data_IF_261520866313
#
_entry.id   IF_261520866313
#
_cell.length_a   1.000
_cell.length_b   1.000
_cell.length_c   1.000
_cell.angle_alpha   90.00
_cell.angle_beta   90.00
_cell.angle_gamma   90.00
#
_symmetry.space_group_name_H-M   'P 1'
#
loop_
_entity.id
_entity.type
_entity.pdbx_description
1 polymer ?
#
# COMPACT_ATOMS: atom_id res chain seq x y z
N UNK A 1 -18.28 -34.73 13.75
CA UNK A 1 -19.25 -34.22 12.62
C UNK A 1 -18.11 -33.30 12.29
N UNK A 2 -17.58 -33.56 10.82
CA UNK A 2 -16.66 -32.86 9.92
C UNK A 2 -17.66 -32.05 8.98
N UNK A 3 -18.06 -30.56 9.78
CA UNK A 3 -18.61 -29.51 9.07
C UNK A 3 -17.64 -29.69 7.27
N UNK A 4 -18.97 -29.98 6.35
CA UNK A 4 -18.25 -29.74 5.00
C UNK A 4 -18.17 -27.96 4.82
N UNK A 5 -17.14 -27.53 4.39
CA UNK A 5 -16.59 -26.09 4.54
C UNK A 5 -17.63 -25.55 3.61
N UNK A 6 -18.28 -24.22 4.21
CA UNK A 6 -19.42 -23.64 3.59
C UNK A 6 -18.48 -22.99 2.32
N UNK A 7 -18.64 -22.54 1.61
CA UNK A 7 -18.10 -22.09 0.11
C UNK A 7 -18.68 -20.66 0.40
N UNK A 8 -18.03 -19.68 1.55
CA UNK A 8 -18.48 -18.38 1.40
C UNK A 8 -18.37 -17.79 -0.07
N UNK A 9 -19.28 -17.70 -0.32
CA UNK A 9 -19.52 -16.62 -2.21
C UNK A 9 -18.98 -15.37 -1.86
N UNK A 10 -18.23 -14.80 -2.86
CA UNK A 10 -17.74 -13.62 -2.72
C UNK A 10 -18.46 -13.24 -3.99
N UNK A 11 -18.79 -11.71 -3.72
CA UNK A 11 -18.87 -10.70 -5.30
C UNK A 11 -17.32 -10.32 -5.94
N UNK A 12 -17.49 -10.51 -6.86
CA UNK A 12 -15.88 -9.73 -7.68
C UNK A 12 -16.19 -8.83 -8.19
N UNK A 13 -15.65 -7.55 -7.43
CA UNK A 13 -15.84 -6.10 -8.13
C UNK A 13 -13.99 -5.67 -8.96
N UNK A 14 -14.10 -6.14 -10.60
CA UNK A 14 -12.59 -5.69 -11.16
C UNK A 14 -12.78 -4.40 -11.24
N UNK A 15 -11.66 -3.91 -10.66
CA UNK A 15 -11.56 -2.53 -11.33
C UNK A 15 -10.28 -2.46 -11.92
N UNK A 16 -11.36 -1.69 -13.11
CA UNK A 16 -11.03 -1.90 -14.45
C UNK A 16 -10.26 -0.25 -14.99
N UNK A 17 -9.46 0.13 -15.58
CA UNK A 17 -9.08 1.43 -15.65
C UNK A 17 -8.91 1.36 -17.84
N UNK A 18 -9.30 1.96 -18.67
CA UNK A 18 -9.88 1.33 -19.77
C UNK A 18 -8.48 1.66 -20.88
N UNK A 19 -7.02 1.82 -20.07
CA UNK A 19 -6.07 2.52 -20.66
C UNK A 19 -4.55 1.14 -20.07
N UNK A 20 -4.85 0.40 -19.57
CA UNK A 20 -4.21 -0.38 -18.16
C UNK A 20 -3.62 -1.66 -19.17
N UNK A 21 -2.51 -1.89 -18.91
CA UNK A 21 -1.67 -3.08 -19.55
C UNK A 21 -2.16 -3.91 -18.35
N UNK A 22 -1.73 -3.12 -16.91
CA UNK A 22 -1.96 -3.76 -15.72
C UNK A 22 -2.61 -3.14 -14.73
N UNK A 23 -3.25 -3.63 -13.63
CA UNK A 23 -3.81 -2.65 -12.44
C UNK A 23 -3.17 -4.27 -11.18
N UNK A 24 -2.30 -3.64 -10.49
CA UNK A 24 -2.39 -4.33 -9.27
C UNK A 24 -2.89 -3.34 -8.04
N UNK A 25 -3.86 -4.20 -7.17
CA UNK A 25 -4.34 -3.53 -6.02
C UNK A 25 -3.37 -3.89 -4.80
N UNK A 26 -2.38 -3.04 -3.81
CA UNK A 26 -1.69 -3.56 -2.59
C UNK A 26 -2.52 -2.95 -1.30
N UNK A 27 -3.55 -2.70 -1.20
CA UNK A 27 -4.27 -2.75 -0.24
C UNK A 27 -5.56 -1.86 0.13
N UNK A 28 -6.29 -1.92 1.07
CA UNK A 28 -7.70 -1.26 1.09
C UNK A 28 -8.19 -1.37 2.70
N UNK A 29 -8.99 -0.66 2.44
CA UNK A 29 -9.32 0.21 4.08
C UNK A 29 -10.65 -0.46 4.51
N UNK A 30 -11.55 0.03 5.72
CA UNK A 30 -12.97 -0.20 6.07
C UNK A 30 -14.05 0.97 5.53
N UNK A 31 -13.41 1.66 4.97
CA UNK A 31 -14.27 2.28 4.39
C UNK A 31 -14.38 2.53 2.93
N UNK A 32 -13.79 1.25 2.27
CA UNK A 32 -13.91 0.57 0.86
C UNK A 32 -12.99 1.45 -0.07
N UNK A 33 -12.55 2.19 0.36
CA UNK A 33 -11.01 2.33 -0.50
C UNK A 33 -10.19 1.95 -0.80
N UNK A 34 -9.32 1.66 -1.95
CA UNK A 34 -8.00 0.86 -2.51
C UNK A 34 -7.42 1.30 -2.89
N UNK A 35 -6.50 0.88 -2.72
CA UNK A 35 -4.83 1.50 -3.51
C UNK A 35 -4.39 1.03 -4.19
N UNK A 36 -3.38 1.26 -5.19
CA UNK A 36 -2.44 0.13 -6.57
C UNK A 36 -1.66 0.80 -7.04
N UNK A 37 -1.36 0.13 -8.29
CA UNK A 37 -0.47 0.55 -9.23
C UNK A 37 -1.10 0.28 -10.50
N UNK A 38 -1.03 1.60 -11.50
CA UNK A 38 -1.37 1.22 -12.73
C UNK A 38 -0.46 1.40 -13.96
N UNK A 39 -0.79 0.24 -14.54
CA UNK A 39 0.87 0.50 -15.65
C UNK A 39 0.06 0.42 -17.25
N UNK A 40 0.21 1.45 -18.02
CA UNK A 40 -0.14 1.73 -19.32
C UNK A 40 0.55 1.05 -20.10
N UNK A 41 1.86 0.65 -20.14
CA UNK A 41 2.55 0.17 -21.64
C UNK A 41 3.50 0.99 -21.78
N UNK A 42 3.40 2.32 -21.47
CA UNK A 42 4.06 3.51 -22.19
C UNK A 42 5.54 3.59 -21.36
N UNK A 43 6.13 4.90 -21.56
CA UNK A 43 7.39 5.21 -21.42
C UNK A 43 7.50 5.70 -19.91
N UNK A 44 6.13 6.09 -19.14
CA UNK A 44 5.84 6.94 -18.16
C UNK A 44 6.47 5.98 -16.66
N UNK A 45 6.16 5.21 -17.17
CA UNK A 45 6.45 3.93 -15.68
C UNK A 45 5.04 3.97 -15.04
N UNK A 46 4.89 3.04 -14.12
CA UNK A 46 3.59 2.50 -13.04
C UNK A 46 3.32 4.18 -12.09
N UNK A 47 1.70 4.05 -12.50
CA UNK A 47 0.97 5.73 -12.03
C UNK A 47 0.17 4.81 -10.43
N UNK A 48 0.53 5.56 -9.15
CA UNK A 48 -0.11 5.20 -8.27
C UNK A 48 -1.52 5.78 -7.95
N UNK A 49 -2.18 4.86 -7.61
CA UNK A 49 -3.48 5.49 -7.51
C UNK A 49 -4.17 4.89 -5.81
N UNK A 50 -5.37 5.80 -5.72
CA UNK A 50 -6.52 5.82 -4.88
C UNK A 50 -7.66 5.65 -5.44
N UNK A 51 -8.28 4.55 -5.01
CA UNK A 51 -9.47 4.41 -5.81
C UNK A 51 -10.64 4.15 -4.55
N UNK A 52 -11.36 5.47 -4.61
CA UNK A 52 -12.76 5.56 -4.02
C UNK A 52 -14.31 4.99 -4.73
N UNK A 53 -14.96 4.23 -4.46
CA UNK A 53 -16.51 4.01 -5.34
C UNK A 53 -17.22 5.17 -5.46
N UNK A 54 -17.09 6.30 -4.63
CA UNK A 54 -17.77 7.27 -4.39
C UNK A 54 -17.39 8.17 -4.90
N UNK A 55 -15.81 8.60 -5.05
CA UNK A 55 -15.07 9.95 -5.38
C UNK A 55 -14.66 9.36 -6.75
N UNK A 56 -14.26 8.44 -6.93
CA UNK A 56 -13.39 8.21 -7.83
C UNK A 56 -12.07 7.90 -7.93
N UNK A 57 -10.97 7.76 -8.82
CA UNK A 57 -9.87 7.90 -8.81
C UNK A 57 -8.96 9.60 -8.02
N UNK A 58 -7.81 9.44 -7.37
CA UNK A 58 -7.01 10.00 -7.10
C UNK A 58 -5.84 9.14 -7.40
N UNK A 59 -4.71 10.39 -8.11
CA UNK A 59 -3.12 9.86 -9.02
C UNK A 59 -2.57 10.65 -7.98
N UNK A 60 -1.57 9.46 -7.39
CA UNK A 60 -0.79 9.76 -6.53
C UNK A 60 0.73 10.33 -7.26
N UNK A 61 0.18 9.97 -9.05
CA UNK A 61 1.50 10.96 -9.96
C UNK A 61 2.15 9.45 -10.06
N UNK A 62 3.47 9.40 -11.02
CA UNK A 62 4.31 8.68 -11.85
C UNK A 62 5.49 8.24 -10.98
N UNK A 63 5.44 7.30 -11.01
CA UNK A 63 6.47 6.52 -10.34
C UNK A 63 6.59 6.24 -8.32
N UNK A 64 5.22 5.98 -8.07
CA UNK A 64 4.61 6.33 -7.17
C UNK A 64 4.11 5.17 -6.69
N UNK A 65 4.33 3.64 -5.79
CA UNK A 65 3.77 3.02 -5.27
C UNK A 65 3.25 2.48 -3.68
N UNK A 66 2.26 3.01 -4.43
CA UNK A 66 1.40 2.64 -2.79
C UNK A 66 1.28 1.01 -2.63
N UNK A 67 1.51 0.91 -1.08
CA UNK A 67 1.95 -0.44 -0.78
C UNK A 67 0.52 -0.56 0.52
N UNK A 68 0.09 0.29 0.95
CA UNK A 68 -0.95 0.58 2.43
C UNK A 68 -2.03 1.27 2.48
N UNK A 69 -3.36 1.03 2.98
CA UNK A 69 -4.24 2.12 3.06
C UNK A 69 -4.62 2.32 4.51
N UNK A 70 -4.72 3.38 5.70
CA UNK A 70 -5.72 3.11 6.41
C UNK A 70 -7.28 3.74 6.09
N UNK A 71 -7.98 3.48 7.67
CA UNK A 71 -9.23 4.09 7.86
C UNK A 71 -9.45 5.87 7.91
N UNK A 72 -8.31 6.15 7.82
CA UNK A 72 -8.40 7.66 7.99
C UNK A 72 -7.64 8.27 6.30
N UNK A 73 -7.59 7.38 5.39
CA UNK A 73 -7.15 7.26 4.09
C UNK A 73 -5.83 7.83 3.90
N UNK A 74 -4.79 7.59 5.29
CA UNK A 74 -3.10 7.36 4.99
C UNK A 74 -2.88 6.71 4.16
N UNK A 75 -1.82 6.87 3.36
CA UNK A 75 -1.49 6.04 2.58
C UNK A 75 0.11 5.44 2.76
N UNK A 76 0.70 4.75 2.42
CA UNK A 76 1.82 4.34 2.56
C UNK A 76 2.59 4.14 1.27
N UNK A 77 3.37 4.66 0.52
CA UNK A 77 4.04 4.83 -0.61
C UNK A 77 5.20 4.22 -0.66
N UNK A 78 6.10 3.82 -1.32
CA UNK A 78 7.36 4.09 -2.03
C UNK A 78 7.74 5.11 -3.17
N UNK A 79 8.62 5.49 -3.67
CA UNK A 79 9.00 5.69 -4.90
C UNK A 79 10.44 5.31 -5.46
N UNK A 80 10.50 5.57 -6.89
CA UNK A 80 11.54 4.66 -7.76
C UNK A 80 13.23 4.86 -6.92
N UNK A 81 13.38 5.91 -5.93
CA UNK A 81 14.51 6.22 -5.24
C UNK A 81 14.54 5.78 -3.90
N UNK A 82 14.01 4.39 -3.93
CA UNK A 82 13.56 4.01 -2.90
C UNK A 82 13.70 5.05 -1.28
N UNK A 83 12.53 5.67 -1.67
CA UNK A 83 12.17 6.79 -0.45
C UNK A 83 10.46 6.27 0.00
N UNK A 84 10.47 6.16 0.97
CA UNK A 84 9.09 6.05 1.64
C UNK A 84 8.34 7.43 1.78
N UNK A 85 7.28 7.42 1.77
CA UNK A 85 6.20 8.39 2.09
C UNK A 85 5.06 8.14 2.78
N UNK A 86 4.42 8.80 3.51
CA UNK A 86 3.21 8.87 4.23
C UNK A 86 2.56 9.48 3.15
N UNK A 87 1.41 9.59 2.48
CA UNK A 87 0.65 10.28 1.67
C UNK A 87 -1.33 10.53 2.38
N UNK A 88 -1.26 11.77 2.59
CA UNK A 88 -2.19 11.97 3.30
C UNK A 88 -2.96 13.73 2.76
N UNK A 89 -4.40 13.76 2.17
CA UNK A 89 -4.58 14.63 1.66
C UNK A 89 -4.15 15.63 0.65
N UNK A 90 -2.83 15.23 -0.40
CA UNK A 90 -2.11 15.60 -1.45
C UNK A 90 -0.91 16.10 -1.02
N UNK A 91 -0.75 15.83 0.43
CA UNK A 91 1.00 16.06 1.20
C UNK A 91 1.46 14.63 1.07
N UNK A 92 2.87 14.54 0.66
CA UNK A 92 3.54 13.17 1.29
C UNK A 92 5.02 13.90 2.31
N UNK A 93 4.19 13.36 3.28
CA UNK A 93 5.69 13.22 4.16
C UNK A 93 6.53 12.02 4.37
N UNK A 94 7.84 12.73 4.14
CA UNK A 94 8.74 11.49 4.11
C UNK A 94 8.90 10.45 5.61
N UNK A 95 9.30 9.31 5.13
CA UNK A 95 9.16 8.15 6.01
C UNK A 95 10.51 7.81 6.26
N UNK A 96 11.38 8.57 6.38
CA UNK A 96 12.94 8.40 6.30
C UNK A 96 13.23 7.73 7.96
N UNK A 97 14.14 6.33 8.44
CA UNK A 97 14.59 5.92 9.41
C UNK A 97 15.83 6.10 9.33
N UNK A 98 16.33 7.67 10.13
CA UNK A 98 17.83 8.22 9.94
C UNK A 98 18.21 8.53 8.56
N UNK A 99 18.90 8.15 8.24
CA UNK A 99 20.02 8.11 6.90
C UNK A 99 19.84 7.27 5.95
N UNK A 100 18.87 5.98 6.26
CA UNK A 100 18.39 4.63 5.65
C UNK A 100 17.54 4.68 4.43
N UNK A 101 17.30 4.44 3.31
CA UNK A 101 16.09 4.34 2.55
C UNK A 101 15.36 3.65 3.10
N UNK A 102 13.79 3.68 3.09
CA UNK A 102 12.99 2.71 3.97
C UNK A 102 11.68 2.24 2.74
N UNK A 103 11.01 0.95 2.51
CA UNK A 103 10.13 0.70 1.85
C UNK A 103 8.93 0.33 2.43
N UNK A 104 8.05 1.33 2.86
CA UNK A 104 6.95 0.53 3.39
C UNK A 104 5.70 0.17 2.92
N UNK A 105 5.47 -1.24 3.86
CA UNK A 105 4.72 -2.31 2.76
C UNK A 105 3.17 -2.08 3.50
N UNK A 106 2.87 -1.88 4.94
CA UNK A 106 1.36 -1.33 5.16
C UNK A 106 1.66 -0.68 6.56
N UNK A 107 0.40 0.10 6.86
CA UNK A 107 -0.50 0.64 7.61
C UNK A 107 -1.67 0.78 8.47
N UNK A 108 -1.95 0.26 9.49
CA UNK A 108 -2.66 0.28 10.68
C UNK A 108 -3.46 1.29 10.72
N UNK A 109 -4.48 1.98 11.33
CA UNK A 109 -5.45 2.82 11.89
C UNK A 109 -5.13 3.58 12.72
N UNK A 110 -4.04 3.03 13.71
CA UNK A 110 -3.12 3.96 14.86
C UNK A 110 -2.33 4.82 14.05
N UNK A 111 -1.76 4.04 12.58
CA UNK A 111 -0.90 5.25 11.88
C UNK A 111 0.33 4.62 12.37
N UNK A 112 0.52 3.32 12.54
CA UNK A 112 1.80 2.63 12.83
C UNK A 112 2.19 1.69 11.10
N UNK A 113 2.90 1.48 10.74
CA UNK A 113 3.80 1.42 9.63
C UNK A 113 4.93 0.70 9.40
N UNK A 114 4.66 -0.40 9.17
CA UNK A 114 5.75 -1.93 8.86
C UNK A 114 6.51 -1.76 7.61
N UNK A 115 7.96 -2.00 7.39
CA UNK A 115 8.18 -2.56 6.35
C UNK A 115 9.91 -2.58 6.00
N UNK A 116 10.56 -2.59 5.43
CA UNK A 116 12.08 -2.52 5.12
C UNK A 116 12.87 -1.06 4.79
N UNK A 117 13.98 -1.37 5.68
CA UNK A 117 14.93 -0.19 5.33
C UNK A 117 16.27 -1.34 4.93
N UNK A 118 17.44 -0.35 4.51
CA UNK A 118 18.55 -1.00 3.65
C UNK A 118 19.84 -0.24 4.64
N UNK A 119 20.56 -1.29 5.22
CA UNK A 119 21.33 -0.62 5.99
C UNK A 119 22.86 -1.23 4.98
N UNK A 120 23.81 -0.04 4.01
CA UNK A 120 24.58 -0.47 3.50
C UNK A 120 25.85 -0.88 4.24
N UNK A 121 26.87 -1.89 4.12
CA UNK A 121 28.03 -2.39 4.57
C UNK A 121 28.91 -1.64 3.95
N UNK A 122 30.54 -1.94 4.53
CA UNK A 122 31.79 -1.23 4.20
C UNK A 122 31.56 -2.75 2.70
N UNK A 123 32.04 -2.50 1.59
CA UNK A 123 32.91 -3.41 0.85
C UNK A 123 33.80 -4.33 1.63
N UNK A 124 34.37 -5.60 0.86
CA UNK A 124 33.21 -6.27 0.14
C UNK A 124 31.66 -6.95 0.79
N UNK A 125 31.25 -6.55 1.84
CA UNK A 125 30.15 -7.25 2.88
C UNK A 125 28.70 -6.34 1.84
N UNK A 126 27.91 -7.49 1.89
CA UNK A 126 26.64 -6.94 1.08
C UNK A 126 26.04 -5.93 2.57
N UNK A 127 25.95 -4.91 1.81
CA UNK A 127 24.64 -4.44 3.33
C UNK A 127 23.04 -5.24 3.57
N UNK A 128 22.57 -5.43 4.70
CA UNK A 128 21.32 -5.72 4.89
C UNK A 128 20.21 -5.03 4.82
N UNK A 129 19.10 -5.96 4.14
CA UNK A 129 18.05 -5.44 4.36
C UNK A 129 17.44 -5.77 5.99
N UNK A 130 16.53 -4.96 6.41
CA UNK A 130 16.08 -5.12 7.88
C UNK A 130 14.68 -4.88 8.29
N UNK A 131 13.58 -4.72 8.71
CA UNK A 131 12.30 -4.76 9.09
C UNK A 131 12.08 -3.48 10.10
N UNK A 132 11.17 -2.27 9.91
CA UNK A 132 11.24 -1.71 10.75
C UNK A 132 9.24 -1.78 11.40
N UNK A 133 9.16 -1.21 12.84
CA UNK A 133 8.17 -0.39 12.80
C UNK A 133 8.59 1.02 12.91
N UNK A 134 7.39 1.72 12.29
CA UNK A 134 7.14 2.85 12.52
C UNK A 134 6.05 2.98 13.48
N UNK A 135 6.49 3.68 14.69
CA UNK A 135 5.03 3.92 15.92
C UNK A 135 5.41 5.87 16.08
N UNK A 136 4.14 6.56 16.25
CA UNK A 136 4.45 7.82 16.76
C UNK A 136 5.82 8.44 16.46
N UNK A 137 6.51 8.73 15.19
CA UNK A 137 7.59 9.12 15.21
C UNK A 137 8.74 8.69 15.64
N UNK A 138 8.71 7.52 15.96
CA UNK A 138 10.02 6.71 16.51
C UNK A 138 9.58 5.09 15.27
N UNK A 139 11.31 4.81 15.15
CA UNK A 139 11.45 3.81 14.17
C UNK A 139 11.80 2.79 15.66
N UNK A 140 10.80 1.27 15.00
CA UNK A 140 11.91 0.31 16.09
C UNK A 140 12.00 -0.95 15.28
N UNK A 141 13.76 -1.35 15.03
CA UNK A 141 13.92 -1.73 14.08
C UNK A 141 13.74 -3.66 14.41
N UNK A 142 13.05 -4.43 13.49
CA UNK A 142 12.81 -5.44 13.82
C UNK A 142 13.75 -6.68 13.43
N UNK A 143 14.18 -7.21 14.40
CA UNK A 143 15.49 -7.67 14.12
C UNK A 143 15.34 -9.49 13.96
N UNK A 144 14.22 -9.39 12.66
CA UNK A 144 14.22 -10.80 11.95
C UNK A 144 14.86 -11.10 10.48
N UNK A 145 16.08 -11.09 10.49
CA UNK A 145 16.71 -11.17 9.27
C UNK A 145 16.37 -12.53 8.76
N UNK A 146 16.32 -12.14 7.71
CA UNK A 146 15.43 -13.42 6.31
C UNK A 146 13.71 -13.47 6.19
N UNK A 147 13.39 -12.49 7.58
CA UNK A 147 11.87 -12.27 6.84
C UNK A 147 11.60 -11.01 6.52
N UNK A 148 10.19 -10.76 5.97
CA UNK A 148 9.73 -10.09 4.96
C UNK A 148 8.24 -9.27 5.80
N UNK A 149 8.23 -8.30 6.63
CA UNK A 149 6.76 -7.68 7.09
C UNK A 149 6.24 -7.27 6.08
N UNK A 150 4.71 -8.01 5.81
CA UNK A 150 3.97 -7.12 4.30
C UNK A 150 2.72 -6.22 5.42
N UNK A 151 1.91 -7.13 6.23
CA UNK A 151 0.67 -6.20 7.03
C UNK A 151 1.01 -6.29 8.02
N UNK A 152 -0.07 -5.44 8.73
CA UNK A 152 -0.25 -4.94 10.10
C UNK A 152 -1.65 -4.46 10.81
N UNK A 153 -1.66 -5.01 11.55
CA UNK A 153 -3.45 -4.61 12.29
C UNK A 153 -2.92 -3.53 13.51
N UNK A 154 -4.40 -3.46 14.18
CA UNK A 154 -4.50 -2.27 14.97
C UNK A 154 -3.93 -2.87 16.35
N UNK A 155 -4.16 -4.06 16.72
CA UNK A 155 -3.17 -4.42 17.83
C UNK A 155 -1.99 -5.05 17.74
N UNK A 156 -1.36 -4.24 16.41
CA UNK A 156 -0.20 -4.57 16.51
C UNK A 156 0.41 -5.98 16.25
N UNK A 157 0.16 -7.04 15.91
CA UNK A 157 -0.02 -8.09 15.32
C UNK A 157 0.62 -7.68 13.25
N UNK A 158 2.05 -8.63 13.45
CA UNK A 158 2.58 -8.16 11.56
C UNK A 158 2.84 -9.39 11.02
N UNK A 159 1.90 -9.34 9.79
CA UNK A 159 1.91 -10.54 9.33
C UNK A 159 3.26 -10.28 8.11
N UNK A 160 3.60 -11.63 7.79
CA UNK A 160 5.08 -11.21 6.62
C UNK A 160 5.49 -12.99 5.85
N UNK A 161 6.13 -13.10 5.06
CA UNK A 161 6.73 -14.52 5.00
C UNK A 161 8.28 -14.32 5.32
N UNK A 162 9.00 -15.61 5.26
CA UNK A 162 10.54 -15.95 5.45
C UNK A 162 11.34 -16.25 4.12
N UNK A 163 12.32 -16.07 4.11
CA UNK A 163 12.90 -16.82 3.19
C UNK A 163 13.76 -18.34 3.77
N UNK A 164 13.66 -19.13 2.46
CA UNK A 164 13.97 -20.90 3.50
C UNK A 164 15.84 -20.74 3.79
N UNK A 165 15.64 -21.43 4.87
CA UNK A 165 15.14 -22.48 5.30
C UNK A 165 14.20 -22.06 6.38
N UNK A 166 13.65 -20.82 6.76
CA UNK A 166 12.53 -20.44 7.14
C UNK A 166 11.35 -20.87 7.11
N UNK A 167 11.45 -20.36 5.19
CA UNK A 167 11.04 -20.60 4.52
C UNK A 167 8.91 -20.79 4.94
N UNK A 168 8.39 -19.90 4.86
CA UNK A 168 6.67 -19.99 5.20
C UNK A 168 5.86 -18.02 5.75
N UNK A 169 5.10 -18.42 6.22
CA UNK A 169 4.14 -17.03 6.15
C UNK A 169 4.48 -17.37 7.72
N UNK A 170 4.63 -15.95 8.73
CA UNK A 170 4.52 -15.54 9.46
C UNK A 170 3.56 -14.88 10.45
N UNK A 171 3.11 -14.56 11.48
CA UNK A 171 2.80 -13.21 12.21
C UNK A 171 3.40 -13.32 13.79
N UNK A 172 3.56 -11.55 13.67
CA UNK A 172 4.89 -11.30 14.31
C UNK A 172 4.11 -10.55 15.71
N UNK A 173 4.19 -10.38 17.45
CA UNK A 173 3.44 -9.92 17.56
C UNK A 173 4.32 -8.55 18.51
N UNK A 174 4.29 -7.87 18.12
CA UNK A 174 5.07 -6.40 18.45
C UNK A 174 5.15 -6.10 20.24
N UNK A 175 3.66 -6.44 20.68
CA UNK A 175 3.60 -6.04 21.88
C UNK A 175 4.07 -6.92 22.91
N UNK A 176 4.39 -8.73 22.96
CA UNK A 176 4.71 -9.57 23.36
C UNK A 176 6.13 -9.84 22.90
N UNK A 177 6.61 -9.11 21.79
CA UNK A 177 8.07 -9.50 20.94
C UNK A 177 8.29 -10.98 20.19
N UNK A 178 6.69 -11.57 20.14
CA UNK A 178 6.76 -13.40 20.27
C UNK A 178 6.44 -13.31 19.01
N UNK A 179 6.83 -14.74 18.35
CA UNK A 179 6.17 -14.97 16.94
C UNK A 179 5.48 -16.10 16.64
N UNK A 180 4.64 -16.43 15.64
CA UNK A 180 4.32 -18.26 15.19
C UNK A 180 4.79 -17.79 13.82
N UNK A 181 4.98 -19.40 13.08
CA UNK A 181 5.15 -19.87 11.98
C UNK A 181 4.13 -20.27 11.82
N UNK A 182 3.52 -20.30 10.35
CA UNK A 182 2.14 -20.56 9.68
C UNK A 182 2.77 -21.42 8.90
N UNK A 183 1.91 -22.83 8.39
CA UNK A 183 2.16 -23.28 7.16
C UNK A 183 1.63 -22.86 5.76
N UNK A 184 1.09 -21.31 5.71
CA UNK A 184 0.99 -21.12 4.68
C UNK A 184 2.88 -20.49 3.89
N UNK A 185 3.14 -19.98 2.53
CA UNK A 185 3.93 -19.78 2.20
C UNK A 185 4.20 -17.93 2.41
N UNK A 186 3.16 -17.61 1.75
CA UNK A 186 3.57 -15.87 1.61
C UNK A 186 1.95 -15.27 2.78
N UNK A 187 2.16 -14.68 3.90
CA UNK A 187 0.74 -13.58 4.26
C UNK A 187 1.37 -12.13 3.87
N UNK A 188 0.06 -11.35 3.43
CA UNK A 188 -0.09 -10.05 2.65
C UNK A 188 -0.28 -9.16 3.87
N UNK A 189 -1.97 -9.90 3.79
CA UNK A 189 -2.71 -8.92 4.57
C UNK A 189 -3.21 -10.18 5.64
N UNK A 190 -3.25 -8.72 6.84
CA UNK A 190 -4.44 -9.21 8.11
C UNK A 190 -5.23 -8.20 8.61
N UNK A 191 -6.40 -8.52 8.86
CA UNK A 191 -7.17 -7.80 9.80
C UNK A 191 -7.59 -7.40 10.77
N UNK A 192 -8.07 -6.72 11.92
CA UNK A 192 -8.39 -7.04 13.14
C UNK A 192 -8.99 -7.65 14.01
N UNK A 193 -9.50 -8.71 12.97
CA UNK A 193 -10.01 -9.92 14.11
C UNK A 193 -8.30 -11.12 14.22
N UNK A 194 -7.91 -10.95 13.03
CA UNK A 194 -6.81 -12.03 12.87
C UNK A 194 -7.10 -12.48 11.34
N UNK A 195 -7.78 -12.52 10.96
CA UNK A 195 -7.56 -13.20 8.69
C UNK A 195 -6.75 -12.61 8.79
N UNK A 196 -6.53 -13.87 7.65
CA UNK A 196 -4.98 -13.92 7.19
C UNK A 196 -5.20 -13.64 5.40
N UNK A 197 -4.50 -13.07 4.65
CA UNK A 197 -4.89 -13.30 3.31
C UNK A 197 -3.16 -13.53 2.50
N UNK A 198 -3.15 -14.49 1.86
CA UNK A 198 -1.82 -14.43 0.99
C UNK A 198 -1.95 -15.71 -0.14
N UNK A 199 -0.36 -15.92 -0.12
CA UNK A 199 -0.24 -17.10 -1.39
C UNK A 199 0.14 -18.30 -0.67
N UNK A 200 0.47 -19.48 -1.05
CA UNK A 200 0.16 -20.51 -0.78
C UNK A 200 1.56 -21.27 -2.40
N UNK A 201 2.53 -21.73 -2.28
CA UNK A 201 3.41 -22.39 -2.56
C UNK A 201 3.02 -23.17 -4.36
N UNK A 202 1.75 -23.60 -4.77
CA UNK A 202 1.45 -23.82 -5.19
C UNK A 202 0.63 -23.12 -6.51
N UNK A 203 0.66 -21.69 -5.98
CA UNK A 203 -0.13 -20.26 -6.76
C UNK A 203 -1.08 -20.02 -6.52
N UNK A 204 -1.97 -20.33 -5.34
CA UNK A 204 -3.08 -20.31 -4.67
C UNK A 204 -2.94 -19.34 -3.74
N UNK A 205 -4.24 -18.69 -3.62
CA UNK A 205 -4.32 -17.33 -2.91
C UNK A 205 -5.33 -18.01 -1.80
N UNK A 206 -5.12 -17.56 -0.50
CA UNK A 206 -5.80 -18.33 0.62
C UNK A 206 -6.32 -17.19 1.04
N UNK A 207 -7.43 -16.80 1.68
CA UNK A 207 -8.25 -16.90 3.16
C UNK A 207 -8.31 -17.61 4.43
N UNK A 208 -7.70 -17.18 5.63
CA UNK A 208 -7.78 -17.83 6.81
C UNK A 208 -8.85 -17.33 7.71
N UNK A 209 -10.31 -17.40 7.80
CA UNK A 209 -10.72 -16.83 8.58
C UNK A 209 -10.69 -17.45 10.06
N UNK A 210 -9.96 -17.99 10.02
CA UNK A 210 -9.87 -18.25 11.70
C UNK A 210 -9.07 -20.35 11.94
N UNK A 211 -7.90 -20.22 12.15
CA UNK A 211 -7.37 -21.80 12.72
C UNK A 211 -8.07 -22.81 11.37
N UNK A 212 -7.83 -23.12 10.42
CA UNK A 212 -7.69 -23.84 9.73
C UNK A 212 -8.75 -23.89 7.72
N UNK A 213 -9.46 -22.64 8.30
CA UNK A 213 -10.47 -22.84 7.14
C UNK A 213 -9.37 -22.08 6.29
N UNK A 214 -9.03 -22.52 4.75
CA UNK A 214 -8.40 -22.49 3.74
C UNK A 214 -9.68 -22.55 2.62
N UNK A 215 -10.03 -20.95 2.17
CA UNK A 215 -11.07 -20.65 0.67
C UNK A 215 -10.11 -20.29 -0.04
N UNK A 216 -9.87 -21.12 -0.93
CA UNK A 216 -9.35 -21.05 -2.25
C UNK A 216 -10.33 -20.61 -2.49
N UNK A 217 -9.27 -19.23 -3.58
CA UNK A 217 -10.21 -18.68 -4.89
C UNK A 217 -9.73 -18.46 -5.79
N UNK A 218 -10.08 -19.15 -6.90
CA UNK A 218 -10.40 -19.83 -8.09
C UNK A 218 -11.31 -18.85 -9.35
N UNK A 219 -10.40 -18.05 -9.74
CA UNK A 219 -11.09 -17.14 -10.58
C UNK A 219 -10.60 -18.03 -12.03
N UNK A 220 -9.91 -19.25 -12.36
CA UNK A 220 -9.65 -19.86 -13.58
C UNK A 220 -8.20 -18.88 -13.77
N UNK A 221 -7.89 -18.02 -13.23
CA UNK A 221 -6.38 -17.17 -13.57
C UNK A 221 -5.59 -17.51 -12.37
N UNK A 222 -4.04 -17.28 -11.85
CA UNK A 222 -3.51 -17.19 -11.18
C UNK A 222 -3.60 -15.38 -10.55
N UNK A 223 -3.85 -16.08 -9.24
CA UNK A 223 -4.50 -14.69 -8.45
C UNK A 223 -3.31 -14.54 -6.89
N UNK A 224 -3.30 -13.26 -6.56
CA UNK A 224 -2.35 -12.63 -5.22
C UNK A 224 -3.67 -12.27 -4.85
N UNK A 225 -3.69 -12.06 -3.47
CA UNK A 225 -4.64 -11.52 -2.88
C UNK A 225 -3.82 -10.21 -1.92
N UNK A 226 -3.68 -9.68 -1.97
CA UNK A 226 -2.43 -8.68 -0.94
C UNK A 226 -3.12 -8.06 -0.05
N UNK A 227 -4.62 -7.65 0.42
CA UNK A 227 -4.83 -6.89 1.67
C UNK A 227 -6.21 -7.49 2.30
N UNK A 228 -6.76 -7.02 3.12
CA UNK A 228 -8.54 -7.56 3.52
C UNK A 228 -8.47 -6.80 4.92
N UNK A 229 -9.63 -6.17 4.47
CA UNK A 229 -10.07 -5.30 5.82
C UNK A 229 -10.81 -5.71 6.58
N UNK A 230 -11.39 -4.86 7.96
CA UNK A 230 -12.40 -6.04 9.08
C UNK A 230 -13.71 -6.09 8.57
N UNK A 231 -14.20 -6.29 7.24
CA UNK A 231 -15.33 -6.63 6.56
C UNK A 231 -15.12 -7.88 5.70
N UNK A 232 -13.83 -8.25 5.79
CA UNK A 232 -13.31 -9.24 4.74
C UNK A 232 -13.32 -8.75 3.58
N UNK A 233 -13.45 -7.81 3.32
CA UNK A 233 -12.59 -7.45 1.88
C UNK A 233 -11.89 -7.65 1.58
N UNK A 234 -11.17 -8.37 0.08
CA UNK A 234 -10.37 -8.24 -0.30
C UNK A 234 -9.77 -7.59 -1.21
N UNK A 235 -8.66 -7.15 -1.36
CA UNK A 235 -7.85 -6.76 -2.64
C UNK A 235 -6.51 -7.52 -3.26
N UNK A 236 -6.88 -7.36 -4.16
CA UNK A 236 -5.76 -8.16 -4.82
C UNK A 236 -5.51 -8.48 -6.41
N UNK A 237 -4.75 -9.06 -7.15
CA UNK A 237 -5.04 -9.15 -8.60
C UNK A 237 -4.59 -9.80 -9.43
N UNK A 238 -5.18 -10.38 -10.84
CA UNK A 238 -5.11 -11.74 -11.25
C UNK A 238 -3.68 -11.19 -12.51
N UNK A 239 -2.35 -12.62 -12.23
CA UNK A 239 -1.76 -12.69 -13.14
C UNK A 239 -2.03 -13.14 -14.28
N UNK A 240 -1.49 -12.61 -15.61
CA UNK A 240 -1.41 -13.26 -16.70
C UNK A 240 -0.80 -14.60 -16.56
N UNK A 241 -2.27 -15.37 -17.17
CA UNK A 241 -2.12 -17.26 -17.26
C UNK A 241 -1.29 -17.45 -18.35
N UNK A 242 -0.56 -18.20 -18.33
CA UNK A 242 0.28 -18.70 -19.71
C UNK A 242 0.02 -18.74 -21.16
N UNK A 243 -1.53 -18.49 -21.20
CA UNK A 243 -1.92 -18.00 -22.31
C UNK A 243 -1.46 -16.69 -22.80
N UNK A 244 -1.46 -15.78 -21.69
CA UNK A 244 -1.29 -14.21 -21.78
C UNK A 244 -2.77 -13.92 -21.41
N UNK A 245 -2.95 -12.22 -20.88
CA UNK A 245 -4.14 -11.93 -20.65
C UNK A 245 -3.38 -10.16 -20.01
N UNK A 246 -4.38 -9.28 -19.88
CA UNK A 246 -3.92 -8.57 -18.94
C UNK A 246 -4.35 -8.55 -17.68
N UNK A 247 -3.10 -8.12 -16.58
CA UNK A 247 -3.38 -8.10 -15.27
C UNK A 247 -4.15 -7.27 -14.79
N UNK A 248 -5.49 -7.36 -14.01
CA UNK A 248 -6.61 -6.60 -13.53
C UNK A 248 -6.48 -6.99 -12.31
N UNK A 249 -6.77 -5.52 -11.20
CA UNK A 249 -7.14 -5.70 -9.66
C UNK A 249 -8.63 -6.13 -9.61
N UNK A 250 -8.80 -6.97 -8.40
CA UNK A 250 -10.19 -6.75 -8.15
C UNK A 250 -10.18 -6.62 -6.82
N UNK A 251 -11.55 -6.67 -6.34
CA UNK A 251 -12.16 -6.67 -4.69
C UNK A 251 -13.16 -7.76 -4.73
N UNK A 252 -12.40 -8.54 -3.93
CA UNK A 252 -13.38 -9.90 -3.50
C UNK A 252 -14.41 -8.80 -2.11
N UNK A 253 -15.88 -9.13 -1.84
CA UNK A 253 -16.90 -8.49 -1.39
C UNK A 253 -17.74 -10.15 -0.54
N UNK A 254 -17.48 -10.00 0.56
CA UNK A 254 -18.49 -11.13 0.98
C UNK A 254 -19.56 -11.18 0.70
N UNK A 255 -20.69 -12.14 0.35
CA UNK A 255 -21.73 -12.13 -0.27
C UNK A 255 -22.72 -12.84 0.72
N UNK A 256 -23.46 -11.85 1.62
CA UNK A 256 -24.56 -11.73 2.71
C UNK A 256 -25.45 -12.97 2.76
N UNK A 257 -25.97 -13.54 1.40
CA UNK A 257 -27.15 -14.41 1.08
C UNK A 257 -26.31 -15.99 0.30
N UNK A 258 -26.73 -17.24 0.59
CA UNK A 258 -26.82 -18.43 -0.47
C UNK A 258 -27.42 -17.95 -1.36
N UNK A 259 -26.61 -19.00 -2.50
CA UNK A 259 -27.52 -18.24 -3.94
C UNK A 259 -29.06 -19.63 -3.64
N UNK A 260 -30.22 -19.08 -4.59
CA UNK A 260 -29.71 -18.09 -5.48
C UNK A 260 -30.60 -17.21 -5.19
N UNK A 261 -30.81 -15.90 -5.19
CA UNK A 261 -30.95 -14.96 -5.41
C UNK A 261 -31.32 -14.20 -6.86
N UNK A 262 -31.81 -14.21 -7.58
CA UNK A 262 -31.74 -13.60 -9.23
C UNK A 262 -31.30 -12.73 -9.51
N UNK A 263 -30.74 -12.86 -10.73
CA UNK A 263 -29.55 -11.69 -11.81
C UNK A 263 -30.49 -10.45 -11.37
N UNK A 264 -29.38 -9.69 -11.13
CA UNK A 264 -29.70 -8.04 -10.57
C UNK A 264 -30.01 -7.09 -9.85
N UNK A 265 -30.11 -8.11 -8.34
CA UNK A 265 -29.78 -7.35 -7.35
C UNK A 265 -28.71 -7.17 -6.90
N UNK A 266 -27.55 -6.71 -7.50
CA UNK A 266 -25.69 -6.25 -6.78
C UNK A 266 -26.10 -4.72 -6.61
N UNK A 267 -25.80 -3.60 -5.53
CA UNK A 267 -26.08 -2.76 -6.27
C UNK A 267 -24.87 -2.47 -7.38
N UNK A 268 -24.86 -1.12 -7.57
CA UNK A 268 -24.10 -1.34 -9.06
C UNK A 268 -23.01 -0.45 -8.24
N UNK A 269 -21.81 -1.05 -8.14
CA UNK A 269 -20.55 -1.60 -7.75
C UNK A 269 -19.59 -0.38 -8.94
N UNK A 270 -20.07 0.49 -9.95
CA UNK A 270 -19.10 0.93 -11.04
C UNK A 270 -19.84 2.49 -11.63
N UNK A 271 -18.81 3.36 -11.11
CA UNK A 271 -19.45 4.68 -11.87
C UNK A 271 -18.72 4.26 -13.45
N UNK A 272 -19.27 5.52 -13.78
CA UNK A 272 -18.74 5.22 -15.42
C UNK A 272 -17.23 5.85 -15.54
N UNK A 273 -16.56 5.28 -16.62
CA UNK A 273 -15.52 5.73 -16.73
C UNK A 273 -14.85 7.13 -16.58
N UNK A 274 -14.06 7.41 -15.86
CA UNK A 274 -12.87 8.71 -15.62
C UNK A 274 -12.05 9.05 -16.86
N UNK A 275 -11.62 10.31 -17.34
CA UNK A 275 -10.67 10.14 -18.83
C UNK A 275 -9.25 9.96 -17.52
N UNK A 276 -8.52 9.18 -18.24
CA UNK A 276 -7.14 9.38 -18.12
C UNK A 276 -6.54 10.66 -17.99
N UNK A 277 -5.51 10.85 -17.04
CA UNK A 277 -4.70 12.24 -17.03
C UNK A 277 -3.90 12.49 -18.31
N UNK A 278 -4.17 13.52 -18.95
CA UNK A 278 -4.26 14.28 -19.80
C UNK A 278 -2.30 14.67 -19.94
N UNK A 279 -1.92 13.76 -20.81
CA UNK A 279 -0.39 13.91 -21.00
C UNK A 279 -0.51 15.69 -21.56
N UNK A 280 0.22 16.43 -21.02
CA UNK A 280 0.43 17.90 -21.13
C UNK A 280 1.99 17.99 -22.03
N UNK A 281 1.29 17.44 -23.33
CA UNK A 281 2.73 17.87 -24.78
C UNK A 281 2.84 19.30 -24.41
N UNK A 282 3.27 20.04 -23.71
CA UNK A 282 3.77 21.53 -23.41
C UNK A 282 4.76 21.14 -24.32
N UNK A 283 4.74 21.65 -25.26
CA UNK A 283 5.24 22.72 -26.66
C UNK A 283 4.44 24.15 -26.87
N UNK A 284 5.12 24.74 -26.46
CA UNK A 284 4.22 26.23 -26.65
C UNK A 284 5.16 27.39 -25.66
N UNK A 285 6.48 27.42 -25.49
CA UNK A 285 6.72 28.82 -25.32
C UNK A 285 6.85 29.89 -25.74
N UNK A 286 6.11 30.65 -26.07
CA UNK A 286 5.74 31.42 -26.61
C UNK A 286 6.50 32.69 -25.48
N UNK A 287 7.54 33.45 -26.00
CA UNK A 287 8.12 34.34 -24.97
C UNK A 287 6.93 35.97 -25.32
N UNK A 288 6.13 36.10 -24.65
CA UNK A 288 5.52 37.53 -24.81
C UNK A 288 6.42 38.50 -23.94
N UNK A 289 6.50 39.20 -24.64
CA UNK A 289 7.26 40.65 -24.16
C UNK A 289 6.51 41.36 -23.25
N UNK A 290 6.45 41.35 -21.24
CA UNK A 290 5.95 42.13 -20.96
C UNK A 290 6.62 43.48 -20.11
N UNK A 291 6.10 44.27 -20.32
CA UNK A 291 7.22 46.18 -19.61
C UNK A 291 7.47 45.80 -18.05
N UNK A 292 8.69 46.83 -17.46
CA UNK A 292 8.42 46.33 -16.27
C UNK A 292 8.05 47.92 -16.04
N UNK A 293 7.08 48.11 -14.60
CA UNK A 293 7.09 49.43 -14.51
C UNK A 293 7.82 49.82 -13.08
N UNK A 294 8.51 51.01 -13.05
CA UNK A 294 9.74 51.34 -11.97
C UNK A 294 8.82 51.97 -10.59
N UNK A 295 8.64 51.09 -9.72
CA UNK A 295 8.65 52.01 -8.70
C UNK A 295 9.52 52.53 -7.67
N UNK A 296 8.70 53.96 -7.70
CA UNK A 296 9.65 54.92 -6.88
C UNK A 296 9.46 54.98 -5.66
N UNK A 297 10.29 56.30 -5.42
CA UNK A 297 11.24 56.16 -3.97
C UNK A 297 9.86 56.62 -2.79
N UNK A 298 10.44 55.75 -1.64
CA UNK A 298 9.20 56.20 -0.42
C UNK A 298 10.22 56.26 0.72
N UNK A 299 10.19 57.15 1.67
CA UNK A 299 11.16 57.74 2.52
C UNK A 299 11.25 56.57 4.31
N UNK A 300 12.32 56.14 4.51
CA UNK A 300 12.47 56.75 6.46
C UNK A 300 11.89 56.93 7.32
N UNK A 301 11.53 55.84 8.36
CA UNK A 301 11.82 55.89 9.88
C UNK A 301 11.59 54.52 10.07
N UNK A 302 12.13 53.86 11.16
CA UNK A 302 12.74 54.28 12.22
C UNK A 302 13.00 53.69 13.23
N UNK A 303 13.40 52.81 14.32
CA UNK A 303 13.88 52.43 15.98
C UNK A 303 14.21 51.19 15.54
N UNK A 304 15.51 50.71 16.05
CA UNK A 304 15.68 49.14 16.61
C UNK A 304 17.07 49.34 17.05
N UNK A 305 17.20 49.11 18.67
CA UNK A 305 18.65 49.63 19.24
C UNK A 305 18.10 48.08 20.51
N UNK A 306 19.17 47.32 20.59
CA UNK A 306 20.08 47.09 20.85
C UNK A 306 20.84 45.16 20.24
N UNK A 307 21.76 44.74 20.04
CA UNK A 307 22.62 43.94 20.63
C UNK A 307 22.78 43.03 22.12
N UNK A 308 22.46 41.52 22.66
CA UNK A 308 22.54 41.60 23.57
C UNK A 308 24.76 41.03 23.55
N UNK A 309 25.26 41.34 24.44
CA UNK A 309 26.34 41.29 24.73
C UNK A 309 26.94 39.40 25.20
N UNK A 310 27.12 38.20 25.20
CA UNK A 310 27.72 37.40 25.97
C UNK A 310 28.75 37.21 26.48
N UNK A 311 28.94 37.30 27.41
CA UNK A 311 30.35 37.93 28.57
C UNK A 311 30.56 35.99 28.91
N UNK A 312 31.75 35.54 28.43
CA UNK A 312 31.62 34.52 29.13
C UNK A 312 32.64 34.55 30.86
N UNK A 313 31.85 33.72 32.16
CA UNK A 313 32.54 33.92 33.11
C UNK A 313 32.05 32.94 34.29
N UNK A 314 33.16 31.86 33.85
CA UNK A 314 33.93 31.00 35.11
C UNK A 314 34.55 29.74 34.32
#
# INVERSE_FOLDING_TARGET
>A
LAGVPTQGMFVVTKILSGAATAIFLDGINNVGQVVGTYDDGGDVGDIGFIYDHHTGYEWLGDNRYPAGINDLGQVVCESEQSQGFIYQYGIFSPLNMADYPTWPEAINNLGHVVGIYYVPAPEPDPGVSLNFLYRGGEYLSIALPGLFVEGINDSGKIAGYGVPPEGGGFIFDSLSNTYETSLMSEIYGINNIGNLVGRIDDGWSFLDATDSIQVQIQMGVEQVLTDINDFDQIAGFCEPGPEGGAEFGFVLTPCPFPWPFGHGIYPPFLPERPPAPGVSSGSGVSRGTGAVPKAGQGTASGKGIPKKKSGTGK
#
